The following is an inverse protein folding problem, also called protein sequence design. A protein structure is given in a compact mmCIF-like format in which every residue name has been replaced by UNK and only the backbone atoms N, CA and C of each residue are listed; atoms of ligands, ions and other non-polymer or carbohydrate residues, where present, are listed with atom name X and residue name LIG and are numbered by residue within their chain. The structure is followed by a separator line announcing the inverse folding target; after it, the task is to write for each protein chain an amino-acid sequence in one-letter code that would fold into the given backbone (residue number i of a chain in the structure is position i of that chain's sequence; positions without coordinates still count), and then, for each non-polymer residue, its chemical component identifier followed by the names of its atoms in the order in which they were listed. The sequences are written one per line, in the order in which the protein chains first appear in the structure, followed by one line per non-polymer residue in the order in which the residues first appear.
data_IF_829623360461
#
_entry.id   IF_829623360461
#
_cell.length_a   1.000
_cell.length_b   1.000
_cell.length_c   1.000
_cell.angle_alpha   90.00
_cell.angle_beta   90.00
_cell.angle_gamma   90.00
#
_symmetry.space_group_name_H-M   'P 1'
#
loop_
_entity.id
_entity.type
_entity.pdbx_description
1 polymer ?
#
# COMPACT_ATOMS: atom_id res chain seq x y z
N UNK A 1 -8.97 27.49 7.17
CA UNK A 1 -7.73 27.09 7.27
C UNK A 1 -7.50 25.57 7.72
N UNK A 2 -8.30 24.66 8.36
CA UNK A 2 -7.93 23.79 8.81
C UNK A 2 -8.08 22.58 7.86
N UNK A 3 -8.37 22.52 6.09
CA UNK A 3 -8.27 21.49 5.49
C UNK A 3 -6.91 21.29 5.11
N UNK A 4 -6.10 21.97 5.18
CA UNK A 4 -4.64 22.40 4.56
C UNK A 4 -3.65 21.61 5.33
N UNK A 5 -3.59 22.20 7.12
CA UNK A 5 -2.64 21.42 7.73
C UNK A 5 -2.96 19.91 8.05
N UNK A 6 -4.52 19.27 8.15
CA UNK A 6 -4.83 18.20 7.67
C UNK A 6 -3.91 17.04 6.71
N UNK A 7 -3.82 18.09 5.52
CA UNK A 7 -3.27 17.45 4.43
C UNK A 7 -1.62 16.72 4.52
N UNK A 8 -1.17 18.01 4.90
CA UNK A 8 0.02 18.12 5.56
C UNK A 8 0.39 17.27 6.67
N UNK A 9 -0.25 16.17 7.27
CA UNK A 9 -0.14 15.68 8.13
C UNK A 9 -0.17 14.29 7.40
N UNK A 10 -0.99 14.38 6.49
CA UNK A 10 -1.20 12.98 5.75
C UNK A 10 -0.21 12.30 4.90
N UNK A 11 0.56 13.65 4.24
CA UNK A 11 2.00 13.42 3.39
C UNK A 11 3.03 12.91 4.09
N UNK A 12 3.07 14.06 4.81
CA UNK A 12 4.31 13.90 6.36
C UNK A 12 4.58 12.26 6.69
N UNK A 13 2.76 11.43 7.32
CA UNK A 13 2.94 10.04 7.70
C UNK A 13 3.57 9.35 6.69
N UNK A 14 2.51 9.48 5.38
CA UNK A 14 3.11 8.92 4.45
C UNK A 14 4.49 8.45 3.93
N UNK A 15 5.01 10.18 3.24
CA UNK A 15 6.21 10.03 3.63
C UNK A 15 7.48 9.42 4.38
N UNK A 16 7.07 9.48 5.20
CA UNK A 16 7.40 8.88 7.07
C UNK A 16 7.54 7.06 6.64
N UNK A 17 6.41 6.63 6.15
CA UNK A 17 6.38 5.35 6.15
C UNK A 17 7.05 5.04 4.97
N UNK A 18 6.65 5.33 3.93
CA UNK A 18 7.24 4.45 2.59
C UNK A 18 9.10 5.16 2.77
N UNK A 19 9.44 5.97 3.97
CA UNK A 19 10.51 6.48 3.69
C UNK A 19 11.65 5.26 4.82
N UNK A 20 10.32 4.82 5.68
CA UNK A 20 10.95 3.75 6.27
C UNK A 20 10.91 1.96 5.86
N UNK A 21 9.85 1.82 5.04
CA UNK A 21 9.86 0.80 3.92
C UNK A 21 11.41 0.96 3.10
N UNK A 22 11.31 1.82 2.38
CA UNK A 22 12.67 2.17 1.72
C UNK A 22 13.93 1.54 1.97
N UNK A 23 14.30 1.95 3.74
CA UNK A 23 15.44 1.53 4.05
C UNK A 23 15.57 -0.43 4.17
N UNK A 24 14.35 -1.03 4.18
CA UNK A 24 14.12 -2.73 4.30
C UNK A 24 14.54 -3.25 2.91
N UNK A 25 14.50 -2.01 1.44
CA UNK A 25 14.42 -3.03 0.35
C UNK A 25 13.81 -1.85 -1.05
N UNK A 26 13.69 -2.78 -1.74
CA UNK A 26 12.70 -1.31 -3.35
C UNK A 26 11.48 -1.44 -2.98
N UNK A 27 10.94 -0.38 -2.92
CA UNK A 27 9.33 -0.21 -2.69
C UNK A 27 8.49 -0.01 -4.08
N UNK A 28 7.21 -0.87 -3.52
CA UNK A 28 6.29 -0.82 -4.42
C UNK A 28 4.92 -0.29 -4.51
N UNK A 29 4.38 0.77 -5.13
CA UNK A 29 3.43 1.78 -4.40
C UNK A 29 2.42 1.71 -5.30
N UNK A 30 1.17 0.78 -4.73
CA UNK A 30 -0.02 0.94 -5.86
C UNK A 30 -1.54 1.68 -5.35
N UNK A 31 -1.87 2.59 -5.72
CA UNK A 31 -3.37 3.50 -5.20
C UNK A 31 -4.37 3.47 -6.11
N UNK A 32 -5.47 2.62 -5.16
CA UNK A 32 -6.68 3.08 -6.00
C UNK A 32 -7.66 4.01 -5.72
N UNK A 33 -8.08 4.82 -6.12
CA UNK A 33 -8.96 6.10 -5.93
C UNK A 33 -10.18 5.41 -5.92
N UNK A 34 -11.00 5.75 -4.78
CA UNK A 34 -12.81 5.42 -5.27
C UNK A 34 -12.94 6.46 -5.58
N UNK A 35 -14.63 6.12 -6.85
CA UNK A 35 -15.22 7.18 -6.87
C UNK A 35 -16.07 8.17 -6.04
N UNK A 36 -16.67 6.84 -4.94
CA UNK A 36 -18.00 7.13 -4.43
C UNK A 36 -17.00 6.58 -3.05
N UNK A 37 -16.84 5.93 -2.93
CA UNK A 37 -15.79 5.35 -1.82
C UNK A 37 -14.64 5.29 -1.53
N UNK A 38 -13.78 4.31 -0.19
CA UNK A 38 -12.57 4.92 0.27
C UNK A 38 -11.85 4.38 -0.74
N UNK A 39 -11.03 4.90 -0.56
CA UNK A 39 -9.63 4.21 -2.06
C UNK A 39 -9.06 3.48 -1.19
N UNK A 40 -7.94 2.57 -1.74
CA UNK A 40 -6.67 1.95 -1.04
C UNK A 40 -5.54 2.55 -1.42
N UNK A 41 -4.60 2.37 -0.70
CA UNK A 41 -3.00 2.97 -0.94
C UNK A 41 -2.18 1.55 -0.25
N UNK A 42 -1.60 0.42 -1.03
CA UNK A 42 -0.95 -0.59 -0.94
C UNK A 42 0.72 0.09 -1.13
N UNK A 43 1.42 -0.24 0.09
CA UNK A 43 3.43 -0.11 0.10
C UNK A 43 3.72 -1.04 0.22
N UNK A 44 4.78 -1.92 -0.60
CA UNK A 44 5.42 -2.92 -0.90
C UNK A 44 6.77 -2.84 -0.09
N UNK A 45 7.36 -3.29 0.49
CA UNK A 45 9.34 -3.57 0.27
C UNK A 45 9.29 -4.64 0.16
N UNK A 46 10.03 -4.81 -0.81
CA UNK A 46 10.61 -6.50 -1.75
C UNK A 46 12.24 -6.65 -1.28
N UNK A 47 12.32 -8.03 -1.73
CA UNK A 47 13.85 -8.00 -1.27
C UNK A 47 14.32 -8.55 -2.78
N UNK A 48 15.75 -8.46 -3.00
CA UNK A 48 16.26 -8.75 -4.27
C UNK A 48 15.64 -9.80 -5.59
N UNK A 49 14.63 -10.87 -4.74
CA UNK A 49 14.41 -12.28 -4.86
C UNK A 49 12.63 -11.79 -5.43
N UNK A 50 12.24 -10.52 -5.10
CA UNK A 50 10.88 -10.54 -5.61
C UNK A 50 10.01 -11.08 -4.03
N UNK A 51 10.50 -11.25 -3.00
CA UNK A 51 10.17 -11.42 -1.98
C UNK A 51 9.22 -10.58 -1.18
N UNK A 52 8.08 -10.34 -0.96
CA UNK A 52 7.71 -9.21 0.22
C UNK A 52 8.35 -8.99 0.89
N UNK A 53 9.01 -8.51 2.13
CA UNK A 53 9.69 -8.49 3.55
C UNK A 53 8.23 -7.63 4.22
N UNK A 54 7.75 -6.54 3.54
CA UNK A 54 7.04 -5.85 4.50
C UNK A 54 6.01 -5.04 3.58
N UNK A 55 4.76 -4.85 4.00
CA UNK A 55 3.58 -4.48 3.51
C UNK A 55 2.48 -3.66 4.38
N UNK A 56 2.14 -2.74 3.62
CA UNK A 56 1.38 -1.47 4.68
C UNK A 56 0.29 -0.94 3.56
N UNK A 57 -0.76 -1.16 4.28
CA UNK A 57 -2.28 -0.45 3.89
C UNK A 57 -2.78 0.14 4.27
N UNK A 58 -3.30 1.42 3.56
CA UNK A 58 -3.73 2.69 3.81
C UNK A 58 -5.30 2.68 3.35
N UNK A 59 -6.18 2.39 3.97
CA UNK A 59 -7.57 2.27 4.02
C UNK A 59 -8.63 3.58 3.79
N UNK A 60 -8.84 4.25 2.90
CA UNK A 60 -9.54 5.62 3.20
C UNK A 60 -8.34 6.41 2.57
N UNK A 61 -8.86 7.73 2.03
CA UNK A 61 -7.98 8.44 1.87
C UNK A 61 -8.36 10.29 2.83
N UNK A 62 -8.98 9.36 3.96
CA UNK A 62 -9.48 10.53 4.98
C UNK A 62 -8.43 10.83 5.98
N UNK A 63 -8.14 12.10 6.50
CA UNK A 63 -7.52 12.29 7.74
C UNK A 63 -7.39 11.51 8.50
N UNK A 64 -8.45 10.74 9.05
CA UNK A 64 -8.23 9.65 10.36
C UNK A 64 -7.38 8.04 9.65
N UNK A 65 -7.85 8.51 8.22
CA UNK A 65 -7.05 6.86 7.75
C UNK A 65 -4.98 6.80 8.05
N UNK A 66 -4.98 5.40 8.74
CA UNK A 66 -3.61 5.05 9.32
C UNK A 66 -3.23 3.65 8.24
N UNK A 67 -1.92 3.91 7.77
CA UNK A 67 -1.44 2.43 7.29
C UNK A 67 -1.22 1.89 8.51
N UNK A 68 -1.64 0.42 8.16
CA UNK A 68 -1.70 -0.80 9.09
C UNK A 68 -0.80 -1.83 8.18
N UNK A 69 -0.17 -2.64 9.03
CA UNK A 69 0.42 -3.54 8.27
C UNK A 69 -0.65 -4.53 7.90
N UNK A 70 -0.35 -5.29 7.26
CA UNK A 70 -0.30 -6.20 5.77
C UNK A 70 -0.38 -7.54 5.74
N UNK A 71 -0.16 -8.43 7.05
CA UNK A 71 0.87 -9.43 7.39
C UNK A 71 0.31 -10.83 6.36
N UNK A 72 -0.99 -10.44 5.50
CA UNK A 72 -1.44 -11.03 4.53
C UNK A 72 -0.67 -11.37 3.42
N UNK A 73 0.40 -9.93 2.78
CA UNK A 73 1.31 -10.06 1.77
C UNK A 73 2.79 -10.50 2.14
N UNK A 74 3.24 -10.35 3.27
CA UNK A 74 4.26 -10.41 3.91
C UNK A 74 4.36 -12.01 3.94
N UNK A 75 6.11 -12.13 3.53
CA UNK A 75 6.66 -13.36 3.24
C UNK A 75 6.13 -13.93 1.40
N UNK A 76 5.25 -13.57 1.31
CA UNK A 76 5.07 -13.68 -0.38
C UNK A 76 5.87 -13.41 -1.51
N UNK A 77 6.12 -13.93 -2.56
CA UNK A 77 6.80 -13.73 -3.75
C UNK A 77 5.50 -12.84 -4.42
N UNK A 78 5.72 -11.86 -5.60
CA UNK A 78 5.51 -11.29 -6.52
C UNK A 78 4.19 -12.14 -7.06
N UNK A 79 4.44 -13.44 -7.80
CA UNK A 79 3.69 -14.31 -8.16
C UNK A 79 2.99 -15.07 -7.35
N UNK A 80 3.36 -15.14 -6.53
CA UNK A 80 2.17 -15.97 -5.53
C UNK A 80 1.47 -14.69 -5.08
N UNK A 81 1.64 -13.40 -4.93
CA UNK A 81 0.44 -12.40 -4.79
C UNK A 81 -0.10 -12.21 -6.14
N UNK A 82 0.13 -12.32 -7.50
CA UNK A 82 -0.55 -12.15 -8.90
C UNK A 82 -1.34 -13.31 -8.80
N UNK A 83 -1.07 -14.67 -8.16
CA UNK A 83 -2.16 -15.86 -8.39
C UNK A 83 -3.47 -15.60 -7.24
N UNK A 84 -3.08 -14.89 -6.01
CA UNK A 84 -4.12 -14.97 -4.52
C UNK A 84 -4.87 -13.60 -5.37
N UNK A 85 -4.54 -12.73 -6.07
CA UNK A 85 -5.53 -11.56 -6.02
C UNK A 85 -6.54 -11.64 -7.20
N UNK A 86 -6.66 -12.71 -7.81
CA UNK A 86 -8.70 -13.03 -7.90
C UNK A 86 -9.41 -13.26 -6.82
N UNK A 87 -8.66 -14.08 -5.80
CA UNK A 87 -9.31 -14.62 -4.87
C UNK A 87 -9.60 -13.52 -3.55
N UNK A 88 -9.27 -12.36 -3.50
CA UNK A 88 -9.53 -11.59 -2.60
C UNK A 88 -10.38 -10.89 -2.35
N UNK A 89 -10.90 -11.06 -1.00
CA UNK A 89 -11.95 -10.51 -0.18
C UNK A 89 -12.07 -8.63 -0.93
N UNK A 90 -11.41 -8.21 -0.64
CA UNK A 90 -11.60 -6.64 -0.78
C UNK A 90 -10.62 -6.32 -2.46
N UNK A 91 -11.66 -6.14 -2.80
CA UNK A 91 -11.49 -5.46 -4.24
C UNK A 91 -10.33 -3.78 -4.56
N UNK A 92 -10.83 -3.37 -3.82
CA UNK A 92 -9.99 -2.16 -3.74
C UNK A 92 -8.74 -2.56 -3.24
N UNK A 93 -8.22 -3.16 -1.99
CA UNK A 93 -7.18 -3.65 -1.43
C UNK A 93 -6.32 -4.05 -3.30
N UNK A 94 -7.25 -5.09 -3.53
CA UNK A 94 -6.26 -6.54 -4.34
C UNK A 94 -6.11 -5.32 -5.59
N UNK A 95 -7.09 -4.37 -6.47
CA UNK A 95 -6.75 -3.18 -7.00
C UNK A 95 -5.52 -2.40 -6.96
N UNK A 96 -5.35 -2.03 -5.84
CA UNK A 96 -4.04 -0.69 -5.47
C UNK A 96 -2.88 -2.25 -5.42
N UNK A 97 -3.05 -3.48 -4.70
CA UNK A 97 -1.61 -4.30 -4.56
C UNK A 97 -1.51 -4.67 -6.51
N UNK A 98 -2.44 -4.88 -7.02
CA UNK A 98 -1.96 -4.95 -8.60
C UNK A 98 -0.83 -3.76 -9.08
N UNK A 99 -1.73 -2.83 -8.93
CA UNK A 99 -1.20 -1.14 -9.67
C UNK A 99 0.77 -1.38 -8.83
N UNK A 100 0.40 -1.24 -7.23
CA UNK A 100 1.86 -1.67 -6.73
C UNK A 100 2.98 -2.72 -7.52
N UNK A 101 2.50 -3.97 -7.80
CA UNK A 101 3.29 -4.71 -8.69
C UNK A 101 3.69 -4.68 -10.32
N UNK A 102 2.71 -3.87 -10.71
CA UNK A 102 2.90 -3.33 -12.03
C UNK A 102 3.67 -2.52 -12.47
N UNK A 103 4.52 -1.69 -11.26
CA UNK A 103 5.48 -0.78 -11.06
C UNK A 103 6.79 -1.56 -11.02
N UNK A 104 7.13 -2.89 -10.98
CA UNK A 104 8.09 -3.51 -10.86
C UNK A 104 8.99 -3.20 -12.15
#
# INVERSE_FOLDING_TARGET
MLQGILAYFQIKHFRKVVNEMKKQGKVLIGQQKGKLSAGSIVVLAIDKHNKVINAQEMRGITVFDKFRVKDEFINKSIDELKRELPNMKNKKSSLALKKAIEQL
#
